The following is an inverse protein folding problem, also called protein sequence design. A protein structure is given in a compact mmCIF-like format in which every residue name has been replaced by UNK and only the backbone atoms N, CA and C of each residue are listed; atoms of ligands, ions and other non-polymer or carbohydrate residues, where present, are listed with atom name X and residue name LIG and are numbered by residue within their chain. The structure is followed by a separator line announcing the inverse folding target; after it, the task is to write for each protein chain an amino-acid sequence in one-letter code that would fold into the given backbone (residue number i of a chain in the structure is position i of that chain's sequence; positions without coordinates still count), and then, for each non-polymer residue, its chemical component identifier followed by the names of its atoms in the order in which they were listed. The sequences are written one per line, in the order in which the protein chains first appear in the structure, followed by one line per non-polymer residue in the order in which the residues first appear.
data_IF_690221946656
#
_entry.id   IF_690221946656
#
_cell.length_a   1.000
_cell.length_b   1.000
_cell.length_c   1.000
_cell.angle_alpha   90.00
_cell.angle_beta   90.00
_cell.angle_gamma   90.00
#
_symmetry.space_group_name_H-M   'P 1'
#
loop_
_entity.id
_entity.type
_entity.pdbx_description
1 polymer ?
#
# COMPACT_ATOMS: atom_id res chain seq x y z
N UNK A 1 -7.69 6.22 2.90
CA UNK A 1 -9.24 6.94 2.15
C UNK A 1 -8.79 6.73 0.52
N UNK A 2 -8.19 7.78 -0.34
CA UNK A 2 -8.05 7.69 -1.42
C UNK A 2 -7.33 6.61 -2.28
N UNK A 3 -6.02 6.18 -1.92
CA UNK A 3 -5.21 5.02 -2.37
C UNK A 3 -6.06 3.48 -1.92
N UNK A 4 -7.08 3.47 -0.96
CA UNK A 4 -7.77 1.76 -0.56
C UNK A 4 -9.18 2.51 -1.92
N UNK A 5 -9.73 3.10 -1.33
CA UNK A 5 -11.30 3.50 -2.47
C UNK A 5 -10.46 3.34 -3.78
N UNK A 6 -9.24 3.62 -3.97
CA UNK A 6 -8.88 3.15 -5.84
C UNK A 6 -9.40 4.74 -6.60
N UNK A 7 -9.87 5.48 -6.03
CA UNK A 7 -9.72 6.65 -6.49
C UNK A 7 -9.04 7.62 -6.27
N UNK A 8 -8.14 8.55 -6.86
CA UNK A 8 -7.57 10.02 -6.82
C UNK A 8 -8.40 10.78 -7.00
N UNK A 9 -8.79 11.30 -5.71
CA UNK A 9 -10.38 12.56 -5.92
C UNK A 9 -9.97 12.95 -4.64
N UNK A 10 -9.67 14.16 -3.86
CA UNK A 10 -9.90 14.79 -2.67
C UNK A 10 -11.18 15.02 -2.34
N UNK A 11 -11.87 15.28 -3.57
CA UNK A 11 -13.20 16.22 -2.74
C UNK A 11 -14.20 14.71 -2.62
N UNK A 12 -14.45 14.24 -4.10
CA UNK A 12 -15.26 12.49 -3.20
C UNK A 12 -14.49 12.39 -1.99
N UNK A 13 -13.42 11.74 -2.17
CA UNK A 13 -12.61 11.90 -0.55
C UNK A 13 -13.17 11.72 0.36
N UNK A 14 -13.22 13.04 0.97
CA UNK A 14 -13.82 13.93 2.07
C UNK A 14 -15.01 13.76 2.24
N UNK A 15 -16.58 13.91 0.77
CA UNK A 15 -17.40 13.44 0.77
C UNK A 15 -18.03 12.10 1.37
N UNK A 16 -16.97 11.21 0.68
CA UNK A 16 -17.29 9.46 1.58
C UNK A 16 -17.15 9.35 3.03
N UNK A 17 -15.60 10.48 3.54
CA UNK A 17 -15.77 10.57 5.24
C UNK A 17 -16.64 11.10 5.82
N UNK A 18 -17.08 12.40 5.02
CA UNK A 18 -18.80 13.12 5.64
C UNK A 18 -19.76 12.13 5.46
N UNK A 19 -19.90 11.39 4.41
CA UNK A 19 -21.22 10.51 4.73
C UNK A 19 -20.99 9.35 5.59
N UNK A 20 -19.93 8.38 5.69
CA UNK A 20 -19.71 7.41 6.73
C UNK A 20 -19.51 8.26 8.13
N UNK A 21 -19.88 9.54 8.78
CA UNK A 21 -19.60 9.96 9.73
C UNK A 21 -18.37 9.66 10.01
N UNK A 22 -16.84 9.78 9.59
CA UNK A 22 -15.92 9.65 10.02
C UNK A 22 -15.24 8.09 10.21
N UNK A 23 -16.40 7.20 9.79
CA UNK A 23 -16.00 5.41 9.51
C UNK A 23 -15.04 5.93 8.04
N UNK A 24 -13.88 5.39 8.73
CA UNK A 24 -13.01 4.95 7.09
C UNK A 24 -13.02 4.08 6.19
N UNK A 25 -13.40 2.66 6.95
CA UNK A 25 -13.79 1.60 5.85
C UNK A 25 -15.08 1.89 4.84
N UNK A 26 -16.19 2.36 5.64
CA UNK A 26 -17.50 2.67 5.20
C UNK A 26 -16.92 3.54 4.03
N UNK A 27 -16.19 5.20 4.15
CA UNK A 27 -15.93 5.50 3.40
C UNK A 27 -15.17 5.18 2.30
N UNK A 28 -14.45 4.19 2.52
CA UNK A 28 -13.52 3.16 1.19
C UNK A 28 -14.50 2.52 0.66
N UNK A 29 -15.77 1.85 1.26
CA UNK A 29 -16.10 0.83 0.28
C UNK A 29 -17.44 1.78 -0.51
N UNK A 30 -17.77 2.64 0.27
CA UNK A 30 -18.68 4.03 -0.39
C UNK A 30 -18.07 4.48 -1.80
N UNK A 31 -17.13 4.96 -2.01
CA UNK A 31 -15.99 5.34 -2.88
C UNK A 31 -15.49 4.10 -4.01
N UNK A 32 -14.99 3.31 -3.51
CA UNK A 32 -14.98 1.71 -4.25
C UNK A 32 -16.26 1.60 -5.29
N UNK A 33 -17.56 1.63 -4.34
CA UNK A 33 -18.77 1.53 -4.84
C UNK A 33 -19.15 2.16 -6.34
N UNK A 34 -18.50 3.58 -5.49
CA UNK A 34 -18.60 4.26 -6.59
C UNK A 34 -17.73 4.33 -8.32
N UNK A 35 -16.56 3.96 -7.72
CA UNK A 35 -15.74 3.44 -9.04
C UNK A 35 -16.71 2.46 -10.11
N UNK A 36 -17.54 1.81 -9.95
CA UNK A 36 -17.78 0.58 -10.39
C UNK A 36 -18.89 1.62 -11.67
N UNK A 37 -19.83 2.50 -11.08
CA UNK A 37 -20.50 3.43 -11.31
C UNK A 37 -19.59 4.47 -13.13
N UNK A 38 -18.42 4.68 -13.37
CA UNK A 38 -17.41 5.10 -13.81
C UNK A 38 -17.13 4.38 -14.89
N UNK A 39 -17.30 5.52 -15.98
CA UNK A 39 -16.54 4.55 -17.18
C UNK A 39 -14.84 4.79 -17.36
N UNK A 40 -13.98 4.28 -17.91
CA UNK A 40 -12.24 3.60 -17.74
C UNK A 40 -12.57 4.74 -19.25
N UNK A 41 -12.00 5.76 -19.26
CA UNK A 41 -12.44 6.53 -20.41
C UNK A 41 -10.80 6.98 -20.93
N UNK A 42 -10.13 6.58 -20.63
CA UNK A 42 -8.23 6.25 -21.01
C UNK A 42 -7.15 5.25 -19.61
N UNK A 43 -6.35 5.30 -20.59
CA UNK A 43 -5.20 4.76 -19.32
C UNK A 43 -3.98 5.87 -19.43
N UNK A 44 -3.20 5.68 -18.30
CA UNK A 44 -2.37 7.03 -18.20
C UNK A 44 -1.19 6.19 -18.71
N UNK A 45 0.03 6.93 -19.42
CA UNK A 45 1.37 6.27 -19.69
C UNK A 45 1.84 5.81 -17.82
N UNK A 46 2.86 5.29 -17.96
CA UNK A 46 3.41 5.25 -17.33
C UNK A 46 3.99 6.48 -16.43
N UNK A 47 4.07 5.93 -15.18
CA UNK A 47 4.07 7.40 -13.75
C UNK A 47 5.67 7.35 -13.82
N UNK A 48 6.22 8.31 -14.30
CA UNK A 48 7.51 9.21 -13.98
C UNK A 48 7.99 9.93 -12.88
N UNK A 49 8.60 8.94 -11.59
CA UNK A 49 8.17 9.77 -10.25
C UNK A 49 10.20 9.69 -10.16
N UNK A 50 10.72 9.79 -10.95
CA UNK A 50 11.85 10.41 -11.12
C UNK A 50 11.83 11.93 -11.42
N UNK A 51 10.98 12.57 -12.30
CA UNK A 51 10.55 13.64 -12.50
C UNK A 51 9.27 14.19 -11.35
N UNK A 52 9.73 13.88 -9.99
CA UNK A 52 8.58 14.14 -9.14
C UNK A 52 8.81 15.59 -8.54
N UNK A 53 7.93 16.70 -8.45
CA UNK A 53 7.97 17.69 -8.06
C UNK A 53 8.02 17.92 -6.63
N UNK A 54 9.34 17.33 -5.78
CA UNK A 54 8.96 16.90 -4.81
C UNK A 54 8.64 18.03 -3.24
N UNK A 55 7.78 17.39 -2.35
CA UNK A 55 7.63 18.00 -1.33
C UNK A 55 8.20 17.40 0.05
N UNK A 56 8.83 16.47 -0.63
CA UNK A 56 9.39 15.82 0.84
C UNK A 56 10.20 14.43 0.27
N UNK A 57 11.54 14.73 0.86
CA UNK A 57 12.30 13.76 0.17
C UNK A 57 13.37 13.13 1.57
N UNK A 58 13.33 11.96 1.79
CA UNK A 58 14.19 11.42 2.93
C UNK A 58 15.00 10.11 2.77
N UNK A 59 16.40 9.71 3.27
CA UNK A 59 16.77 8.38 3.32
C UNK A 59 17.12 7.94 4.80
N UNK A 60 17.01 6.93 5.10
CA UNK A 60 17.68 6.43 6.08
C UNK A 60 19.37 5.80 5.79
N UNK A 61 19.78 5.35 4.62
CA UNK A 61 20.57 4.71 4.49
C UNK A 61 21.89 5.64 4.33
N UNK A 62 21.93 6.73 3.94
CA UNK A 62 22.92 7.79 3.18
C UNK A 62 22.56 9.08 4.54
N UNK A 63 23.68 9.78 4.81
CA UNK A 63 24.00 10.75 5.56
C UNK A 63 22.89 12.12 4.68
N UNK A 64 23.67 12.18 3.99
CA UNK A 64 23.32 13.09 2.59
C UNK A 64 22.97 12.39 1.15
N UNK A 65 22.39 12.77 0.23
CA UNK A 65 21.84 12.34 -0.72
C UNK A 65 21.79 13.53 -2.35
N UNK A 66 22.30 13.25 -3.38
CA UNK A 66 22.27 14.28 -4.32
C UNK A 66 21.02 15.10 -3.73
N UNK A 67 20.43 16.18 -3.81
CA UNK A 67 19.36 16.81 -3.69
C UNK A 67 19.10 17.17 -2.44
N UNK A 68 19.65 16.29 -1.26
CA UNK A 68 19.68 16.49 0.24
C UNK A 68 18.78 16.03 0.81
N UNK A 69 18.55 15.78 1.88
CA UNK A 69 17.64 15.55 2.88
C UNK A 69 16.24 16.52 3.31
N UNK A 70 15.37 16.49 3.02
CA UNK A 70 14.15 17.61 2.66
C UNK A 70 13.16 16.39 3.71
N UNK A 71 13.10 17.15 4.73
CA UNK A 71 11.74 16.70 5.64
C UNK A 71 10.16 17.14 5.50
N UNK A 72 9.91 18.40 4.52
CA UNK A 72 9.08 18.39 4.68
C UNK A 72 7.83 18.79 5.26
N UNK A 73 6.40 18.64 5.03
CA UNK A 73 5.72 18.57 6.15
C UNK A 73 5.31 17.72 6.64
N UNK A 74 5.81 17.17 7.96
CA UNK A 74 5.96 15.95 8.49
C UNK A 74 5.13 15.95 10.24
N UNK A 75 4.72 14.84 10.60
CA UNK A 75 4.64 14.85 12.18
C UNK A 75 5.86 14.20 12.78
N UNK A 76 7.31 13.74 11.90
CA UNK A 76 8.08 12.59 12.73
C UNK A 76 8.63 13.38 14.06
N UNK A 77 9.25 14.39 13.93
CA UNK A 77 9.87 15.21 15.38
C UNK A 77 9.07 15.74 15.85
N UNK A 78 7.71 15.88 15.81
CA UNK A 78 6.43 16.33 16.73
C UNK A 78 6.52 15.90 18.52
N UNK A 79 5.98 16.89 19.42
CA UNK A 79 5.82 15.75 20.59
C UNK A 79 4.39 15.71 20.24
N UNK A 80 4.16 14.42 20.86
CA UNK A 80 2.70 13.82 20.75
C UNK A 80 1.43 14.09 21.75
N UNK A 81 1.36 15.12 21.64
CA UNK A 81 0.77 15.98 22.80
C UNK A 81 -0.59 16.43 22.44
N UNK A 82 -1.88 16.52 23.07
CA UNK A 82 -3.13 17.08 22.54
C UNK A 82 -2.92 18.35 22.53
N UNK A 83 -3.56 19.01 21.22
CA UNK A 83 -3.62 20.65 21.31
C UNK A 83 -4.63 21.41 21.36
N UNK A 84 -5.12 22.01 22.78
CA UNK A 84 -6.30 22.29 22.91
C UNK A 84 -6.57 23.17 21.95
N UNK A 85 -5.93 23.92 21.97
CA UNK A 85 -5.56 25.25 21.02
C UNK A 85 -6.84 25.06 19.63
N UNK A 86 -6.86 23.64 19.04
CA UNK A 86 -7.59 23.52 17.76
C UNK A 86 -9.54 23.48 18.15
N UNK A 87 -9.74 23.45 19.36
CA UNK A 87 -10.75 23.68 19.41
C UNK A 87 -11.26 24.89 19.48
N UNK A 88 -10.62 25.89 19.25
CA UNK A 88 -10.63 27.09 19.15
C UNK A 88 -10.69 27.68 17.65
N UNK A 89 -11.54 29.35 17.92
CA UNK A 89 -10.71 29.69 16.11
C UNK A 89 -9.02 29.69 16.41
N UNK A 90 -8.18 29.30 15.68
CA UNK A 90 -7.10 29.67 15.27
C UNK A 90 -6.61 30.11 14.46
N UNK A 91 -5.25 30.90 14.16
CA UNK A 91 -4.95 31.11 12.96
C UNK A 91 -3.89 30.16 12.69
N UNK A 92 -4.11 29.97 10.98
CA UNK A 92 -2.73 29.08 11.01
C UNK A 92 -1.71 29.43 10.28
N UNK A 93 -0.65 28.94 10.86
CA UNK A 93 0.74 29.92 10.81
C UNK A 93 1.09 29.27 9.13
N UNK A 94 1.93 30.55 8.63
CA UNK A 94 2.65 30.51 7.60
C UNK A 94 3.81 29.71 7.78
N UNK A 95 3.72 28.65 6.97
CA UNK A 95 4.96 28.03 7.00
C UNK A 95 5.95 28.37 6.51
N UNK A 96 7.59 28.04 6.76
CA UNK A 96 8.21 28.61 6.88
C UNK A 96 9.25 28.10 5.10
N UNK A 97 9.44 28.85 4.78
CA UNK A 97 10.19 29.11 3.13
C UNK A 97 11.46 28.82 3.04
N UNK A 98 12.36 28.04 2.36
CA UNK A 98 13.32 28.25 1.95
C UNK A 98 13.58 29.14 0.92
N UNK A 99 15.01 29.94 1.00
CA UNK A 99 15.11 30.98 0.37
C UNK A 99 16.12 29.79 -0.77
N UNK A 100 16.73 28.45 -1.05
CA UNK A 100 17.21 27.83 -1.59
C UNK A 100 15.82 27.19 -2.11
N UNK A 101 15.82 27.28 -3.50
CA UNK A 101 15.38 25.88 -4.25
C UNK A 101 15.88 24.70 -4.29
N UNK A 102 15.13 23.48 -4.20
CA UNK A 102 15.24 22.25 -4.92
C UNK A 102 16.47 22.00 -5.64
N UNK A 103 17.35 21.30 -6.00
CA UNK A 103 17.44 20.66 -7.45
C UNK A 103 16.80 20.32 -8.56
N UNK A 104 16.14 20.60 -9.64
CA UNK A 104 15.08 20.24 -10.49
C UNK A 104 15.05 18.47 -10.92
N UNK A 105 16.35 17.86 -10.58
CA UNK A 105 16.79 16.70 -10.87
C UNK A 105 17.16 16.51 -9.74
N UNK A 106 17.03 15.17 -8.56
CA UNK A 106 16.86 14.33 -7.47
C UNK A 106 16.81 13.15 -7.85
N UNK A 107 18.11 12.28 -7.93
CA UNK A 107 18.22 11.18 -8.64
C UNK A 107 17.34 10.05 -7.51
N UNK A 108 16.79 8.89 -8.24
CA UNK A 108 16.51 7.78 -7.12
C UNK A 108 17.54 7.31 -6.28
N UNK A 109 17.29 7.39 -5.07
CA UNK A 109 18.81 6.83 -4.12
C UNK A 109 19.22 5.04 -4.67
N UNK A 110 18.06 4.33 -5.45
CA UNK A 110 18.32 2.90 -5.53
C UNK A 110 19.18 2.93 -6.69
N UNK A 111 19.15 3.86 -7.77
CA UNK A 111 19.90 4.21 -9.36
C UNK A 111 21.30 4.52 -8.60
N UNK A 112 21.67 5.12 -7.84
CA UNK A 112 23.18 5.03 -7.47
C UNK A 112 23.48 3.54 -6.69
N UNK A 113 22.91 3.47 -6.02
CA UNK A 113 23.03 1.66 -5.59
C UNK A 113 23.40 1.06 -7.17
N UNK A 114 22.27 0.83 -7.91
CA UNK A 114 22.49 0.30 -9.16
C UNK A 114 23.67 0.54 -10.05
N UNK A 115 24.19 1.60 -10.28
CA UNK A 115 25.11 2.68 -10.84
C UNK A 115 26.81 1.57 -10.13
N UNK A 116 26.66 1.34 -8.68
CA UNK A 116 27.55 0.86 -8.09
C UNK A 116 27.82 -1.01 -8.15
N UNK A 117 26.99 -1.28 -8.33
CA UNK A 117 26.16 -2.80 -8.76
C UNK A 117 26.18 -3.34 -7.16
N UNK A 118 25.59 -2.13 -6.02
CA UNK A 118 25.12 -2.99 -5.26
C UNK A 118 23.71 -3.19 -4.73
N UNK A 119 22.55 -2.52 -6.24
CA UNK A 119 21.37 -3.21 -6.28
C UNK A 119 20.83 -3.25 -7.38
N UNK A 120 20.01 -4.42 -7.69
CA UNK A 120 19.47 -4.71 -8.87
C UNK A 120 18.76 -3.46 -9.67
N UNK A 121 19.16 -3.09 -10.58
CA UNK A 121 18.13 -2.25 -11.56
C UNK A 121 16.59 -2.29 -12.02
N UNK A 122 15.43 -2.54 -11.16
CA UNK A 122 14.02 -2.84 -12.07
C UNK A 122 14.36 -2.65 -13.74
N UNK A 123 14.08 -3.31 -14.33
CA UNK A 123 13.95 -3.12 -16.16
C UNK A 123 12.56 -3.68 -16.27
N UNK A 124 12.02 -2.39 -17.19
CA UNK A 124 10.83 -2.83 -18.06
C UNK A 124 10.70 -3.85 -19.07
N UNK A 125 10.08 -4.85 -18.72
CA UNK A 125 10.65 -6.33 -19.77
C UNK A 125 9.28 -6.33 -21.05
N UNK A 126 8.31 -5.29 -21.13
CA UNK A 126 7.14 -5.12 -21.67
C UNK A 126 6.20 -5.91 -21.47
N UNK A 127 5.98 -6.62 -20.20
CA UNK A 127 5.07 -7.36 -19.73
C UNK A 127 3.83 -6.56 -19.52
N UNK A 128 2.08 -7.05 -19.79
CA UNK A 128 0.89 -6.16 -19.66
C UNK A 128 1.03 -6.53 -18.14
N UNK A 129 0.45 -5.50 -17.63
CA UNK A 129 -0.01 -5.77 -15.70
C UNK A 129 -1.18 -6.09 -16.18
N UNK A 130 -0.92 -7.38 -14.87
CA UNK A 130 -2.56 -8.03 -14.42
C UNK A 130 -3.79 -6.75 -14.04
N UNK A 131 -4.87 -6.73 -14.41
CA UNK A 131 -5.42 -5.36 -13.67
C UNK A 131 -6.92 -6.53 -13.21
N UNK A 132 -6.53 -7.29 -11.94
CA UNK A 132 -7.42 -7.87 -10.54
C UNK A 132 -8.72 -6.95 -10.45
N UNK A 133 -8.80 -5.62 -11.27
CA UNK A 133 -10.29 -5.05 -11.57
C UNK A 133 -10.66 -5.79 -12.02
N UNK A 134 -10.84 -6.35 -13.49
CA UNK A 134 -10.90 -7.03 -14.23
C UNK A 134 -11.15 -8.52 -14.27
N UNK A 135 -9.84 -9.13 -13.76
CA UNK A 135 -9.72 -10.61 -13.82
C UNK A 135 -9.68 -10.54 -12.31
N UNK A 136 -10.06 -12.07 -11.77
CA UNK A 136 -9.76 -12.84 -10.58
C UNK A 136 -9.02 -12.85 -9.99
N UNK A 137 -8.24 -12.52 -9.12
CA UNK A 137 -6.71 -13.43 -8.58
C UNK A 137 -6.59 -14.76 -8.63
N UNK A 138 -5.37 -14.60 -9.40
CA UNK A 138 -4.96 -16.36 -9.33
C UNK A 138 -3.81 -16.36 -8.50
N UNK A 139 -3.66 -17.85 -7.96
CA UNK A 139 -1.93 -18.15 -7.48
C UNK A 139 -1.14 -18.89 -7.94
N UNK A 140 -0.12 -18.95 -8.42
CA UNK A 140 0.95 -18.16 -8.09
C UNK A 140 1.04 -16.35 -8.67
N UNK A 141 0.92 -15.49 -7.69
CA UNK A 141 0.19 -13.67 -8.74
C UNK A 141 1.78 -13.19 -9.10
N UNK A 142 1.59 -12.52 -10.29
CA UNK A 142 2.54 -11.58 -10.76
C UNK A 142 2.80 -10.66 -9.68
N UNK A 143 3.89 -10.19 -10.02
CA UNK A 143 4.32 -8.72 -8.75
C UNK A 143 3.60 -7.47 -8.97
N UNK A 144 3.33 -7.58 -10.65
CA UNK A 144 2.59 -6.19 -10.73
C UNK A 144 0.98 -6.53 -10.18
N UNK A 145 0.24 -7.79 -10.08
CA UNK A 145 -0.70 -8.09 -9.56
C UNK A 145 -0.79 -7.71 -7.94
N UNK A 146 0.26 -8.49 -7.16
CA UNK A 146 1.04 -7.88 -5.85
C UNK A 146 0.53 -6.87 -5.42
N UNK A 147 1.60 -5.94 -6.30
CA UNK A 147 1.12 -4.58 -5.90
C UNK A 147 0.27 -3.60 -6.21
N UNK A 148 -0.72 -4.03 -7.22
CA UNK A 148 -1.56 -3.85 -7.21
C UNK A 148 -2.55 -3.97 -6.21
N UNK A 149 -3.00 -5.34 -5.58
CA UNK A 149 -3.74 -5.25 -4.49
C UNK A 149 -3.51 -4.78 -3.40
N UNK A 150 -2.01 -4.97 -2.90
CA UNK A 150 -1.33 -4.12 -1.76
C UNK A 150 -1.98 -2.60 -1.65
N UNK A 151 -1.86 -1.71 -2.77
CA UNK A 151 -1.69 -0.40 -2.77
C UNK A 151 -3.91 -0.26 -2.52
N UNK A 152 -4.09 -1.37 -2.30
CA UNK A 152 -5.56 -1.22 -2.50
C UNK A 152 -6.02 -2.03 -0.84
N UNK A 153 -4.89 -2.55 -0.26
CA UNK A 153 -5.44 -3.45 1.05
C UNK A 153 -5.21 -2.71 2.16
N UNK A 154 -5.83 -3.19 3.31
CA UNK A 154 -5.91 -2.49 4.46
C UNK A 154 -4.71 -1.85 5.42
N UNK A 155 -4.57 -0.33 5.47
CA UNK A 155 -3.20 -0.40 6.07
C UNK A 155 -2.54 -1.04 7.45
N UNK A 156 -4.01 -1.32 8.22
CA UNK A 156 -3.74 -2.20 9.21
C UNK A 156 -2.65 -3.37 9.23
N UNK A 157 -3.51 -3.94 8.51
CA UNK A 157 -3.43 -5.32 8.45
C UNK A 157 -1.77 -5.46 7.63
N UNK A 158 -1.65 -4.82 6.58
CA UNK A 158 -0.15 -4.69 6.11
C UNK A 158 0.80 -4.03 6.99
N UNK A 159 0.30 -2.88 8.27
CA UNK A 159 1.53 -2.75 8.93
C UNK A 159 1.55 -3.49 9.55
N UNK A 160 0.70 -4.67 10.44
CA UNK A 160 0.61 -6.05 11.19
C UNK A 160 2.17 -6.82 10.68
N UNK A 161 1.36 -7.20 9.35
CA UNK A 161 2.05 -8.15 8.40
C UNK A 161 3.94 -7.48 8.59
N UNK A 162 3.70 -6.23 7.65
CA UNK A 162 5.34 -5.59 7.88
C UNK A 162 6.17 -5.45 9.25
N UNK A 163 5.23 -5.51 9.91
CA UNK A 163 6.02 -5.15 11.93
C UNK A 163 6.61 -6.64 12.14
N UNK A 164 5.72 -7.34 11.53
CA UNK A 164 5.94 -8.48 12.04
C UNK A 164 7.42 -9.70 11.51
N UNK A 165 7.41 -9.12 10.00
CA UNK A 165 8.56 -9.50 9.36
C UNK A 165 10.08 -8.74 10.36
N UNK A 166 10.06 -7.41 11.01
CA UNK A 166 10.68 -6.48 11.58
C UNK A 166 10.86 -7.35 12.78
N UNK A 167 10.00 -8.37 13.38
CA UNK A 167 10.09 -9.20 14.69
C UNK A 167 10.32 -10.49 14.40
N UNK A 168 11.08 -10.58 13.46
CA UNK A 168 11.77 -12.04 12.77
C UNK A 168 10.64 -13.06 12.12
N UNK A 169 9.42 -12.57 12.05
CA UNK A 169 8.71 -13.62 10.87
C UNK A 169 9.08 -13.32 9.66
N UNK A 170 9.72 -14.40 9.42
CA UNK A 170 10.09 -14.12 7.34
C UNK A 170 11.13 -12.67 7.33
N UNK A 171 11.81 -12.51 8.26
CA UNK A 171 12.90 -11.56 8.15
C UNK A 171 13.37 -11.03 6.96
N UNK A 172 13.39 -9.85 6.48
CA UNK A 172 13.93 -9.38 5.00
C UNK A 172 15.06 -8.20 5.50
N UNK A 173 15.22 -7.92 6.62
CA UNK A 173 16.56 -7.03 7.17
C UNK A 173 16.12 -5.39 6.33
N UNK A 174 14.60 -4.82 6.27
CA UNK A 174 14.78 -3.45 5.76
C UNK A 174 15.52 -2.12 6.35
N UNK A 175 15.57 -1.44 5.41
CA UNK A 175 15.83 -0.28 5.68
C UNK A 175 15.16 0.75 4.71
N UNK A 176 14.67 2.33 5.44
CA UNK A 176 14.24 2.83 4.13
C UNK A 176 15.20 3.59 3.19
N UNK A 177 15.40 3.15 2.21
CA UNK A 177 16.08 3.53 1.32
C UNK A 177 15.83 4.76 0.60
N UNK A 178 14.83 4.81 0.40
CA UNK A 178 13.95 6.36 0.12
C UNK A 178 12.83 6.38 0.22
N UNK A 179 12.27 7.70 0.86
CA UNK A 179 10.77 7.90 0.74
C UNK A 179 10.83 9.32 0.08
N UNK A 180 9.78 9.54 -0.88
CA UNK A 180 9.64 10.51 -1.35
C UNK A 180 8.55 11.20 -1.62
N UNK A 181 7.73 12.28 -1.23
CA UNK A 181 6.37 12.86 -1.80
C UNK A 181 6.61 14.20 -2.57
N UNK A 182 5.06 14.01 -3.30
CA UNK A 182 5.29 14.83 -4.15
C UNK A 182 4.51 15.33 -5.24
N UNK A 183 4.23 16.01 -6.02
CA UNK A 183 3.40 15.98 -7.32
C UNK A 183 4.01 15.37 -8.72
N UNK A 184 3.52 14.48 -9.53
CA UNK A 184 3.67 13.50 -10.60
C UNK A 184 2.62 13.97 -11.50
N UNK A 185 3.09 14.10 -13.09
CA UNK A 185 2.09 14.68 -14.14
C UNK A 185 1.84 13.02 -14.32
N UNK A 186 0.44 13.21 -14.93
CA UNK A 186 0.03 12.29 -14.98
C UNK A 186 -0.50 12.69 -16.85
N UNK A 187 0.19 11.23 -18.03
CA UNK A 187 -0.36 12.14 -19.18
C UNK A 187 -1.42 11.08 -19.56
N UNK A 188 -1.59 10.81 -21.16
CA UNK A 188 -2.57 9.61 -21.96
C UNK A 188 -2.26 9.72 -23.34
N UNK A 189 -2.33 8.88 -23.98
CA UNK A 189 -1.86 9.23 -25.41
C UNK A 189 -3.36 8.82 -26.36
N UNK A 190 -4.67 9.89 -26.26
CA UNK A 190 -5.73 8.97 -27.00
C UNK A 190 -5.12 8.89 -28.44
N UNK A 191 -6.28 8.06 -28.78
CA UNK A 191 -6.23 7.12 -30.26
C UNK A 191 -6.17 8.56 -31.41
N UNK A 192 -7.12 8.87 -30.84
CA UNK A 192 -7.43 10.23 -31.75
C UNK A 192 -6.85 11.48 -32.34
N UNK A 193 -5.68 11.59 -31.39
CA UNK A 193 -4.61 12.56 -31.33
C UNK A 193 -3.13 12.00 -31.56
N UNK A 194 -3.06 10.46 -31.34
CA UNK A 194 -1.70 10.32 -31.76
C UNK A 194 -0.20 11.10 -30.84
N UNK A 195 -0.63 11.47 -29.85
CA UNK A 195 0.50 12.01 -28.82
C UNK A 195 0.43 12.58 -27.78
N UNK A 196 0.99 11.94 -26.93
CA UNK A 196 1.01 12.40 -25.32
C UNK A 196 0.39 13.68 -25.16
N UNK A 197 -0.28 13.61 -23.76
CA UNK A 197 -1.43 14.76 -23.35
C UNK A 197 -1.22 14.72 -22.11
N UNK A 198 -0.63 15.44 -21.23
CA UNK A 198 -0.82 15.95 -19.84
C UNK A 198 -1.79 16.49 -19.10
N UNK A 199 -2.55 16.00 -18.83
CA UNK A 199 -4.16 15.95 -18.25
C UNK A 199 -4.10 16.47 -16.36
N UNK A 200 -2.97 16.59 -15.94
CA UNK A 200 -2.96 16.73 -14.50
C UNK A 200 -1.95 16.13 -13.64
N UNK A 201 -1.59 16.21 -12.82
CA UNK A 201 -0.68 15.92 -11.55
C UNK A 201 -1.41 15.17 -10.51
N UNK A 202 -0.75 14.36 -9.97
CA UNK A 202 -1.13 13.59 -8.12
C UNK A 202 -0.59 13.68 -7.98
N UNK A 203 -0.70 14.00 -6.35
CA UNK A 203 0.41 14.00 -5.04
C UNK A 203 0.46 12.48 -4.77
N UNK A 204 1.66 12.17 -5.15
CA UNK A 204 2.38 10.80 -4.37
C UNK A 204 2.80 10.76 -3.35
N UNK A 205 3.52 9.57 -2.89
CA UNK A 205 4.16 8.67 -1.80
C UNK A 205 4.90 7.60 -2.29
N UNK A 206 6.43 7.77 -2.56
CA UNK A 206 7.08 6.21 -3.25
C UNK A 206 7.97 6.17 -1.67
N UNK A 207 7.78 4.75 -1.72
CA UNK A 207 8.63 3.99 -0.92
C UNK A 207 9.79 3.18 -1.19
N UNK A 208 10.90 3.31 -1.81
CA UNK A 208 11.69 2.14 -1.88
C UNK A 208 12.43 1.59 -0.39
N UNK A 209 12.70 0.26 -0.24
CA UNK A 209 12.91 -0.58 1.13
C UNK A 209 14.25 -1.02 0.33
N UNK A 210 15.25 -0.23 1.04
CA UNK A 210 16.60 -1.99 0.75
C UNK A 210 16.56 -2.79 1.75
N UNK A 211 16.40 -4.25 1.56
CA UNK A 211 16.43 -5.61 2.29
C UNK A 211 18.14 -6.24 2.04
N UNK A 212 17.90 -7.35 2.97
CA UNK A 212 18.94 -7.94 2.51
C UNK A 212 19.77 -8.59 1.74
N UNK A 213 20.84 -8.56 1.89
CA UNK A 213 21.47 -9.74 0.23
C UNK A 213 20.96 -10.56 -0.19
N UNK A 214 21.05 -11.02 -1.55
CA UNK A 214 21.07 -12.28 -1.90
C UNK A 214 22.46 -12.42 -2.34
N UNK A 215 22.78 -14.05 -2.16
CA UNK A 215 23.62 -14.63 -3.12
C UNK A 215 23.52 -16.28 -3.64
N UNK A 216 23.52 -15.94 -5.05
CA UNK A 216 22.83 -16.99 -6.00
C UNK A 216 23.88 -17.93 -6.21
N UNK A 217 25.31 -17.09 -6.25
CA UNK A 217 26.62 -18.14 -6.97
C UNK A 217 27.06 -17.87 -8.11
N UNK A 218 25.90 -17.25 -9.23
CA UNK A 218 25.87 -17.08 -10.72
C UNK A 218 26.09 -15.39 -10.64
N UNK A 219 25.97 -14.39 -9.49
CA UNK A 219 26.03 -12.90 -9.86
C UNK A 219 26.80 -12.45 -8.42
N UNK A 220 27.44 -11.47 -8.39
CA UNK A 220 28.24 -10.62 -7.63
C UNK A 220 27.03 -10.31 -6.68
N UNK A 221 26.93 -10.60 -5.02
CA UNK A 221 25.74 -10.04 -4.02
C UNK A 221 25.28 -8.85 -3.73
N UNK A 222 24.12 -8.47 -4.21
CA UNK A 222 23.21 -7.18 -4.18
C UNK A 222 22.17 -7.18 -2.92
N UNK A 223 21.75 -6.21 -3.03
CA UNK A 223 20.57 -5.97 -1.87
C UNK A 223 19.28 -5.98 -3.00
N UNK A 224 18.34 -6.71 -2.03
CA UNK A 224 16.99 -6.80 -2.99
C UNK A 224 16.29 -5.53 -2.16
N UNK A 225 15.18 -5.42 -2.82
CA UNK A 225 14.54 -4.34 -2.20
C UNK A 225 13.21 -3.95 -2.70
N UNK A 226 12.27 -3.69 -1.62
CA UNK A 226 10.60 -3.57 -1.29
C UNK A 226 9.90 -2.43 -2.23
N UNK A 227 8.65 -2.40 -2.81
CA UNK A 227 8.41 -1.14 -3.47
C UNK A 227 7.32 -1.06 -2.97
N UNK A 228 6.43 0.78 -2.48
CA UNK A 228 5.57 0.83 -2.15
C UNK A 228 5.00 2.16 -3.07
N UNK A 229 4.01 2.63 -3.48
CA UNK A 229 3.25 3.41 -3.75
C UNK A 229 1.80 3.97 -3.43
N UNK A 230 1.39 5.29 -2.72
CA UNK A 230 0.66 5.47 -2.39
C UNK A 230 -0.07 6.98 -2.65
N UNK A 231 -1.46 7.46 -3.19
CA UNK A 231 -1.92 8.41 -2.71
C UNK A 231 -1.65 9.62 -1.40
N UNK A 232 -1.34 10.87 -2.10
CA UNK A 232 -0.85 11.91 -1.49
C UNK A 232 0.10 11.72 -0.09
N UNK A 233 -0.19 11.88 0.81
CA UNK A 233 0.75 11.23 2.01
C UNK A 233 1.05 10.61 3.12
N UNK A 234 0.80 9.42 2.83
CA UNK A 234 0.27 8.24 3.50
C UNK A 234 1.87 7.53 3.43
N UNK A 235 2.70 8.04 4.01
CA UNK A 235 4.14 7.33 4.02
C UNK A 235 3.71 5.87 4.63
N UNK A 236 3.12 5.68 5.79
CA UNK A 236 3.07 4.37 6.69
C UNK A 236 2.44 3.31 6.11
N UNK A 237 1.17 3.98 4.70
CA UNK A 237 0.98 2.69 4.10
C UNK A 237 1.89 2.06 2.97
N UNK A 238 2.80 3.34 2.36
CA UNK A 238 3.70 2.50 1.53
C UNK A 238 5.16 2.03 1.76
N UNK A 239 5.28 2.50 3.18
CA UNK A 239 6.07 1.80 3.98
C UNK A 239 5.97 0.55 3.79
N UNK A 240 4.19 0.13 4.68
CA UNK A 240 4.05 -1.00 5.14
C UNK A 240 4.04 -2.20 3.58
N UNK A 241 3.66 -1.44 2.68
CA UNK A 241 3.47 -2.24 1.02
C UNK A 241 4.67 -2.43 0.59
N UNK A 242 5.71 -1.81 0.88
CA UNK A 242 7.09 -2.04 0.31
C UNK A 242 7.69 -3.51 1.50
N UNK A 243 7.68 -3.14 2.21
CA UNK A 243 7.65 -4.40 3.60
C UNK A 243 7.42 -5.66 3.27
N UNK A 244 5.91 -5.60 2.87
CA UNK A 244 4.83 -6.84 2.38
C UNK A 244 5.47 -6.90 0.91
N UNK A 245 5.57 -6.37 -0.02
CA UNK A 245 6.18 -6.63 -1.56
C UNK A 245 7.12 -7.38 -0.96
N UNK A 246 8.51 -7.03 -0.52
CA UNK A 246 9.43 -8.19 -0.31
C UNK A 246 9.44 -9.19 0.14
N UNK A 247 8.44 -9.29 1.41
CA UNK A 247 7.72 -10.62 2.17
C UNK A 247 7.57 -11.31 0.94
N UNK A 248 6.57 -11.31 0.06
CA UNK A 248 5.87 -11.96 -1.30
C UNK A 248 6.70 -12.07 -2.37
N UNK A 249 7.75 -11.75 -2.45
CA UNK A 249 8.82 -12.30 -3.32
C UNK A 249 9.51 -13.68 -3.28
N UNK A 250 8.92 -14.12 -2.08
CA UNK A 250 9.71 -15.45 -1.78
C UNK A 250 10.08 -16.61 -2.88
N UNK A 251 9.25 -16.50 -3.49
CA UNK A 251 9.55 -17.85 -4.81
C UNK A 251 10.51 -16.72 -5.86
N UNK A 252 10.62 -15.56 -6.09
CA UNK A 252 11.44 -15.01 -7.23
C UNK A 252 12.82 -14.75 -6.30
N UNK A 253 13.18 -15.25 -4.86
CA UNK A 253 14.63 -15.25 -3.95
C UNK A 253 14.39 -16.63 -3.50
N UNK A 254 13.93 -17.52 -4.10
CA UNK A 254 13.92 -18.91 -3.58
C UNK A 254 13.85 -19.14 -2.01
N UNK A 255 13.14 -18.43 -1.41
CA UNK A 255 12.89 -18.20 -0.40
C UNK A 255 12.02 -19.80 0.44
N UNK A 256 11.96 -19.68 1.88
CA UNK A 256 10.92 -20.65 2.44
C UNK A 256 9.99 -19.83 2.71
N UNK A 257 9.16 -20.65 2.87
CA UNK A 257 7.55 -19.50 3.51
C UNK A 257 7.81 -20.17 4.86
N UNK A 258 7.97 -19.34 5.88
CA UNK A 258 8.29 -19.25 7.54
C UNK A 258 7.43 -18.36 7.89
N UNK A 259 6.56 -17.45 7.36
CA UNK A 259 5.33 -16.30 7.97
C UNK A 259 4.48 -16.63 7.86
N UNK A 260 3.02 -15.78 7.95
CA UNK A 260 2.37 -14.99 7.38
C UNK A 260 2.36 -14.36 6.11
N UNK A 261 3.50 -13.42 6.66
CA UNK A 261 4.28 -12.43 5.90
C UNK A 261 4.31 -13.13 4.55
N UNK A 262 4.98 -13.86 3.98
CA UNK A 262 5.24 -14.46 3.07
C UNK A 262 4.64 -15.53 2.64
N UNK A 263 3.54 -15.71 2.85
CA UNK A 263 2.28 -16.80 2.26
C UNK A 263 1.21 -15.64 1.68
N UNK A 264 1.42 -15.92 0.12
CA UNK A 264 0.79 -14.83 -1.13
C UNK A 264 -0.77 -14.72 -0.99
N UNK A 265 -0.95 -16.58 -0.63
CA UNK A 265 -2.82 -16.72 -0.63
C UNK A 265 -3.24 -15.69 0.64
N UNK A 266 -2.06 -16.40 1.78
CA UNK A 266 -2.85 -15.35 3.12
C UNK A 266 -2.92 -13.85 3.24
N UNK A 267 -1.89 -13.68 2.68
CA UNK A 267 -1.85 -11.96 2.41
C UNK A 267 -2.96 -11.43 1.57
N UNK A 268 -2.71 -12.08 0.41
CA UNK A 268 -3.88 -11.14 -0.61
C UNK A 268 -5.34 -11.38 -0.39
N UNK A 269 -5.94 -12.48 0.02
CA UNK A 269 -7.28 -13.07 0.19
C UNK A 269 -7.51 -12.69 1.38
N UNK A 270 -6.75 -11.70 2.20
CA UNK A 270 -7.51 -11.04 3.37
C UNK A 270 -6.98 -9.68 3.60
N UNK A 271 -6.31 -9.17 2.61
CA UNK A 271 -5.89 -7.75 2.32
C UNK A 271 -6.61 -6.28 2.44
N UNK A 272 -8.01 -7.10 1.49
CA UNK A 272 -8.69 -6.19 1.01
C UNK A 272 -9.61 -5.50 2.17
N UNK A 273 -9.92 -4.63 3.00
CA UNK A 273 -11.08 -4.56 3.67
C UNK A 273 -12.48 -4.33 3.19
N UNK A 274 -12.63 -4.01 1.99
CA UNK A 274 -13.99 -3.75 1.44
C UNK A 274 -14.48 -5.28 1.24
N UNK A 275 -13.39 -6.14 1.27
CA UNK A 275 -13.88 -7.54 1.54
C UNK A 275 -14.45 -8.54 2.73
N UNK A 276 -13.12 -7.74 3.41
CA UNK A 276 -13.33 -8.70 4.89
C UNK A 276 -14.02 -7.85 5.94
N UNK A 277 -14.31 -6.48 5.98
CA UNK A 277 -15.26 -6.11 6.79
C UNK A 277 -16.90 -5.93 5.70
N UNK A 278 -17.11 -6.24 4.73
CA UNK A 278 -17.83 -6.63 4.05
C UNK A 278 -18.57 -8.55 4.51
N UNK A 279 -18.00 -8.96 5.21
CA UNK A 279 -17.98 -10.60 5.11
C UNK A 279 -18.17 -10.93 7.16
N UNK A 280 -17.30 -10.01 7.74
CA UNK A 280 -17.28 -10.17 9.01
C UNK A 280 -18.54 -9.19 9.59
N UNK A 281 -19.30 -8.13 8.59
CA UNK A 281 -20.34 -7.26 9.35
C UNK A 281 -21.77 -8.45 8.58
N UNK A 282 -21.56 -9.00 7.40
CA UNK A 282 -22.58 -9.93 7.55
C UNK A 282 -23.19 -10.80 8.49
N UNK A 283 -22.53 -11.05 9.55
CA UNK A 283 -23.00 -12.05 10.42
C UNK A 283 -24.14 -11.47 11.25
N UNK A 284 -24.65 -9.93 11.01
CA UNK A 284 -25.30 -9.15 11.81
C UNK A 284 -26.65 -9.57 10.82
N UNK A 285 -26.50 -10.27 9.74
CA UNK A 285 -28.04 -11.04 9.06
C UNK A 285 -28.42 -12.33 9.43
N UNK A 286 -29.98 -12.17 9.30
CA UNK A 286 -30.18 -13.40 10.13
C UNK A 286 -30.22 -14.78 9.44
N UNK A 287 -29.18 -15.70 10.48
CA UNK A 287 -28.44 -16.98 10.35
C UNK A 287 -29.72 -17.46 10.81
N UNK A 288 -31.06 -17.69 11.29
CA UNK A 288 -31.24 -18.66 12.54
C UNK A 288 -31.80 -19.52 11.72
N UNK A 289 -31.91 -19.92 10.22
CA UNK A 289 -32.30 -21.41 9.88
C UNK A 289 -31.21 -21.90 9.92
N UNK A 290 -29.34 -21.85 9.29
CA UNK A 290 -28.10 -22.40 9.34
C UNK A 290 -28.44 -22.70 11.10
N UNK A 291 -28.36 -21.78 12.17
CA UNK A 291 -28.61 -21.75 14.03
C UNK A 291 -29.68 -22.98 13.77
N UNK A 292 -30.54 -23.19 13.68
CA UNK A 292 -31.94 -24.20 13.65
C UNK A 292 -31.28 -25.17 13.61
N UNK A 293 -30.73 -25.56 12.14
CA UNK A 293 -29.73 -27.05 12.23
C UNK A 293 -28.86 -27.31 13.07
N UNK A 294 -27.85 -26.53 13.60
CA UNK A 294 -26.59 -26.79 14.67
C UNK A 294 -27.76 -26.94 15.80
N UNK A 295 -28.60 -26.04 16.63
CA UNK A 295 -29.54 -26.30 17.99
C UNK A 295 -30.29 -27.51 17.89
N UNK A 296 -31.01 -28.55 16.34
CA UNK A 296 -31.20 -29.45 16.36
C UNK A 296 -30.19 -30.54 16.46
N UNK A 297 -28.95 -30.29 16.19
CA UNK A 297 -27.68 -31.49 16.22
C UNK A 297 -27.57 -31.68 17.74
N UNK A 298 -27.46 -30.08 18.63
CA UNK A 298 -26.88 -30.25 19.90
C UNK A 298 -27.70 -30.79 20.75
N UNK A 299 -29.17 -30.74 20.83
CA UNK A 299 -30.42 -31.37 21.10
C UNK A 299 -30.22 -32.68 21.45
N UNK A 300 -30.23 -33.21 20.04
CA UNK A 300 -29.77 -34.80 19.86
C UNK A 300 -28.91 -34.82 21.04
N UNK A 301 -27.25 -34.51 20.57
CA UNK A 301 -26.43 -34.84 21.13
C UNK A 301 -26.89 -34.76 22.73
N UNK A 302 -27.18 -33.66 23.38
CA UNK A 302 -27.70 -33.95 24.79
C UNK A 302 -28.77 -34.92 25.33
N UNK A 303 -29.06 -35.39 24.68
CA UNK A 303 -30.55 -36.17 24.78
C UNK A 303 -29.79 -37.97 25.01
N UNK A 304 -28.66 -38.05 24.04
CA UNK A 304 -28.19 -39.54 23.58
C UNK A 304 -27.04 -39.42 25.03
N UNK A 305 -26.40 -37.97 26.04
CA UNK A 305 -25.98 -37.94 26.83
C UNK A 305 -26.90 -38.18 28.34
N UNK A 306 -28.06 -37.55 28.33
CA UNK A 306 -28.90 -38.30 29.30
C UNK A 306 -29.13 -39.72 29.66
N UNK A 307 -29.45 -40.03 27.86
CA UNK A 307 -30.08 -41.82 28.18
C UNK A 307 -28.93 -42.18 28.47
N UNK A 308 -27.47 -42.00 28.42
CA UNK A 308 -26.21 -42.65 28.83
C UNK A 308 -25.79 -42.39 30.25
N UNK A 309 -26.34 -41.23 31.15
CA UNK A 309 -25.85 -40.82 32.18
C UNK A 309 -27.09 -41.17 33.14
N UNK A 310 -28.51 -41.66 32.82
CA UNK A 310 -29.26 -42.24 33.75
C UNK A 310 -29.80 -43.80 32.82
N UNK A 311 -29.25 -44.48 32.55
CA UNK A 311 -29.26 -45.98 32.22
C UNK A 311 -27.41 -46.81 32.71
#
# INVERSE_FOLDING_TARGET
MMTEGGIYDPALAALAIKQASGDLVEAIFLLRAYRTTLPRLAQSTPLDTGNMRIERRISAVYKDLPGGQVLGPTYDYSHRLLDFTLMANGETPLPPRSEQALPEHCPHMFSMMSDEGLAERESDDGSEPTDITREPMGFPASRAARLQQLVRGDEGFLLSLGYSTQRGYGRTHPFAGEIRTGYVSVSVCPEELGFELEIGEMLLTECEMVNGFTHDGESAPHFTRGYGLVFGRAERKAMSMALVDRALQTREHNERITSPAQDEEFVLSHADNVEAAGFVSHLKLPHYVDFQAELELLKRLRQDYQEQQNG
#
